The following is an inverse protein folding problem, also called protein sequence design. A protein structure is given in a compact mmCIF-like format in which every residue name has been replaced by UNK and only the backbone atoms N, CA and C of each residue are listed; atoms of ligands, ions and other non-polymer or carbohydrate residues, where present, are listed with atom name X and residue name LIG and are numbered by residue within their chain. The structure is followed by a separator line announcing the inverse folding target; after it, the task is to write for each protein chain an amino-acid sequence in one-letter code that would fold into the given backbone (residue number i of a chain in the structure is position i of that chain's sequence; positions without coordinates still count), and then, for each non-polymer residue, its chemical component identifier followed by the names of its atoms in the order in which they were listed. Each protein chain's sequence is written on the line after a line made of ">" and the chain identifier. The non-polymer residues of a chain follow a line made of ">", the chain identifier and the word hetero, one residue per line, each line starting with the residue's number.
data_IF_704144315825
#
_entry.id   IF_704144315825
#
_cell.length_a   1.000
_cell.length_b   1.000
_cell.length_c   1.000
_cell.angle_alpha   90.00
_cell.angle_beta   90.00
_cell.angle_gamma   90.00
#
_symmetry.space_group_name_H-M   'P 1'
#
loop_
_entity.id
_entity.type
_entity.pdbx_description
1 polymer ?
#
# COMPACT_ATOMS: atom_id res chain seq x y z
N UNK A 1 -21.96 -34.30 -5.19
CA UNK A 1 -22.24 -33.47 -6.48
C UNK A 1 -22.42 -32.62 -6.58
N UNK A 2 -21.73 -31.72 -6.79
CA UNK A 2 -21.85 -30.21 -6.78
C UNK A 2 -22.36 -29.74 -8.33
N UNK A 3 -22.98 -28.51 -8.01
CA UNK A 3 -23.40 -28.03 -9.81
C UNK A 3 -22.30 -27.29 -10.50
N UNK A 4 -21.55 -27.66 -11.88
CA UNK A 4 -20.86 -26.51 -12.18
C UNK A 4 -20.94 -24.80 -12.09
N UNK A 5 -21.67 -24.45 -11.70
CA UNK A 5 -21.83 -22.98 -11.94
C UNK A 5 -21.26 -23.02 -9.72
N UNK A 6 -21.56 -24.11 -8.74
CA UNK A 6 -21.23 -23.63 -7.56
C UNK A 6 -19.67 -23.81 -7.32
N UNK A 7 -19.07 -24.87 -8.43
CA UNK A 7 -17.42 -25.16 -8.33
C UNK A 7 -17.05 -23.54 -8.76
N UNK A 8 -17.79 -23.37 -10.14
CA UNK A 8 -16.88 -22.21 -10.60
C UNK A 8 -17.03 -20.75 -9.83
N UNK A 9 -18.33 -20.70 -9.02
CA UNK A 9 -17.94 -19.64 -7.63
C UNK A 9 -17.22 -20.07 -6.71
N UNK A 10 -16.77 -21.37 -5.74
CA UNK A 10 -15.95 -21.67 -5.34
C UNK A 10 -14.89 -21.09 -5.63
N UNK A 11 -14.69 -21.40 -7.14
CA UNK A 11 -13.03 -21.02 -7.50
C UNK A 11 -13.19 -19.96 -7.78
N UNK A 12 -14.07 -18.93 -7.73
CA UNK A 12 -13.61 -17.49 -7.78
C UNK A 12 -13.27 -16.63 -6.85
N UNK A 13 -13.93 -17.41 -5.90
CA UNK A 13 -13.63 -17.15 -4.49
C UNK A 13 -12.32 -17.15 -3.82
N UNK A 14 -11.48 -18.54 -4.29
CA UNK A 14 -9.80 -18.65 -4.05
C UNK A 14 -9.03 -17.71 -4.64
N UNK A 15 -9.67 -16.62 -5.35
CA UNK A 15 -8.61 -15.69 -6.10
C UNK A 15 -8.57 -14.63 -4.94
N UNK A 16 -8.83 -14.72 -4.12
CA UNK A 16 -9.25 -13.66 -2.94
C UNK A 16 -7.64 -14.07 -1.80
N UNK A 17 -6.89 -13.42 -1.35
CA UNK A 17 -6.01 -13.39 -0.41
C UNK A 17 -6.43 -14.02 1.16
N UNK A 18 -5.90 -15.02 1.11
CA UNK A 18 -6.18 -15.40 3.14
C UNK A 18 -7.53 -16.16 2.52
N UNK A 19 -8.30 -16.31 1.41
CA UNK A 19 -9.06 -17.42 1.57
C UNK A 19 -8.78 -18.84 1.00
N UNK A 20 -8.74 -19.43 1.54
CA UNK A 20 -8.45 -20.96 1.78
C UNK A 20 -9.24 -21.88 1.02
N UNK A 21 -9.32 -23.04 0.58
CA UNK A 21 -10.53 -23.84 -0.25
C UNK A 21 -11.46 -24.33 0.89
N UNK A 22 -11.29 -24.42 2.20
CA UNK A 22 -12.59 -24.60 3.06
C UNK A 22 -13.49 -23.19 3.07
N UNK A 23 -12.59 -22.08 3.42
CA UNK A 23 -13.36 -20.81 2.88
C UNK A 23 -14.47 -20.32 2.36
N UNK A 24 -13.59 -21.01 0.82
CA UNK A 24 -14.04 -20.82 -0.56
C UNK A 24 -15.45 -21.38 -0.80
N UNK A 25 -15.42 -22.63 -0.19
CA UNK A 25 -16.52 -23.45 0.16
C UNK A 25 -17.61 -23.09 0.77
N UNK A 26 -17.27 -22.92 2.11
CA UNK A 26 -18.11 -22.22 2.92
C UNK A 26 -19.33 -21.26 2.43
N UNK A 27 -18.58 -20.03 2.09
CA UNK A 27 -18.83 -18.97 1.45
C UNK A 27 -20.11 -18.76 0.72
N UNK A 28 -19.74 -19.56 -0.60
CA UNK A 28 -21.53 -19.50 -1.60
C UNK A 28 -21.93 -19.97 -0.59
N UNK A 29 -21.97 -21.36 0.21
CA UNK A 29 -23.51 -22.09 0.29
C UNK A 29 -23.74 -21.13 1.37
N UNK A 30 -23.36 -20.18 2.65
CA UNK A 30 -23.92 -19.22 3.27
C UNK A 30 -24.49 -18.38 2.18
N UNK A 31 -23.57 -17.75 1.47
CA UNK A 31 -24.35 -16.85 0.93
C UNK A 31 -26.23 -17.49 -0.38
N UNK A 32 -25.95 -18.52 -0.63
CA UNK A 32 -27.11 -19.22 -1.97
C UNK A 32 -28.06 -19.70 -0.80
N UNK A 33 -27.74 -19.88 0.25
CA UNK A 33 -28.77 -20.81 1.47
C UNK A 33 -29.85 -19.70 2.29
N UNK A 34 -28.37 -19.00 3.18
CA UNK A 34 -28.49 -17.69 4.32
C UNK A 34 -28.78 -16.52 3.49
N UNK A 35 -28.42 -15.80 3.16
CA UNK A 35 -28.23 -14.77 2.28
C UNK A 35 -27.82 -13.77 1.16
N UNK A 36 -28.75 -14.42 0.64
CA UNK A 36 -29.32 -14.12 -1.22
C UNK A 36 -29.57 -12.37 -1.39
N UNK A 37 -29.51 -11.64 -0.60
CA UNK A 37 -29.36 -10.55 -0.72
C UNK A 37 -27.85 -9.95 -0.47
N UNK A 38 -27.67 -10.53 0.74
CA UNK A 38 -25.65 -10.00 0.61
C UNK A 38 -25.48 -10.42 -0.81
N UNK A 39 -25.62 -11.55 -0.99
CA UNK A 39 -24.86 -12.53 -2.15
C UNK A 39 -25.05 -11.03 -3.72
N UNK A 40 -26.12 -10.65 -3.74
CA UNK A 40 -26.53 -9.29 -4.95
C UNK A 40 -25.82 -8.33 -4.55
N UNK A 41 -25.74 -7.38 -3.63
CA UNK A 41 -25.30 -6.50 -2.98
C UNK A 41 -23.71 -6.70 -3.03
N UNK A 42 -23.23 -7.72 -2.87
CA UNK A 42 -21.67 -7.83 -3.01
C UNK A 42 -21.32 -8.07 -4.74
N UNK A 43 -21.99 -8.38 -5.89
CA UNK A 43 -21.89 -8.19 -7.05
C UNK A 43 -22.29 -7.58 -7.49
N UNK A 44 -23.50 -6.48 -6.89
CA UNK A 44 -23.85 -5.37 -7.46
C UNK A 44 -22.33 -4.02 -6.99
N UNK A 45 -21.85 -4.11 -6.00
CA UNK A 45 -21.08 -3.24 -5.58
C UNK A 45 -19.58 -3.79 -5.98
N UNK A 46 -19.44 -4.66 -6.09
CA UNK A 46 -18.23 -5.05 -6.75
C UNK A 46 -18.19 -4.66 -8.52
N UNK A 47 -19.58 -4.87 -9.13
CA UNK A 47 -19.59 -4.61 -10.26
C UNK A 47 -19.55 -2.99 -10.45
N UNK A 48 -20.14 -2.16 -9.47
CA UNK A 48 -20.37 -0.97 -9.59
C UNK A 48 -18.28 -0.21 -9.48
N UNK A 49 -17.76 -0.78 -8.45
CA UNK A 49 -16.21 -0.81 -8.28
C UNK A 49 -15.53 -0.35 -9.55
N UNK A 50 -15.93 -2.17 -10.47
CA UNK A 50 -14.51 -2.37 -11.04
C UNK A 50 -15.13 -0.91 -12.48
N UNK A 51 -16.14 -0.84 -12.67
CA UNK A 51 -16.64 -0.06 -13.67
C UNK A 51 -16.44 1.85 -13.47
N UNK A 52 -16.14 2.28 -12.29
CA UNK A 52 -16.13 3.71 -11.94
C UNK A 52 -14.29 3.67 -11.09
N UNK A 53 -14.64 3.15 -10.34
CA UNK A 53 -12.82 2.85 -10.13
C UNK A 53 -11.78 2.60 -10.36
N UNK A 54 -10.65 3.81 -10.60
CA UNK A 54 -9.70 4.12 -11.21
C UNK A 54 -8.08 4.51 -10.47
N UNK A 55 -7.16 4.48 -10.47
CA UNK A 55 -6.20 5.06 -10.37
C UNK A 55 -6.05 6.50 -10.09
N UNK A 56 -5.91 7.08 -9.11
CA UNK A 56 -5.36 8.74 -9.19
C UNK A 56 -4.54 9.12 -10.20
N UNK A 57 -4.47 9.98 -11.26
CA UNK A 57 -3.57 10.55 -11.70
C UNK A 57 -2.30 10.89 -11.74
N UNK A 58 -2.61 11.77 -9.60
CA UNK A 58 -1.24 11.97 -9.67
C UNK A 58 -0.74 10.91 -8.88
N UNK A 59 -0.89 10.75 -7.50
CA UNK A 59 -0.59 9.47 -6.84
C UNK A 59 -0.96 7.87 -6.97
N UNK A 60 -1.81 7.92 -7.59
CA UNK A 60 -1.89 6.66 -8.28
C UNK A 60 -3.26 5.59 -7.03
N UNK A 61 -3.56 6.43 -5.98
CA UNK A 61 -4.08 5.94 -5.14
C UNK A 61 -5.47 5.70 -5.69
N UNK A 62 -6.43 4.63 -5.16
CA UNK A 62 -7.92 3.81 -5.77
C UNK A 62 -8.42 4.86 -5.57
N UNK A 63 -9.42 5.38 -6.66
CA UNK A 63 -10.77 6.75 -6.73
C UNK A 63 -11.60 6.66 -7.74
N UNK A 64 -12.64 7.10 -7.26
CA UNK A 64 -13.81 7.52 -8.36
C UNK A 64 -13.53 8.79 -9.37
N UNK A 65 -12.35 9.66 -9.26
CA UNK A 65 -12.16 11.06 -9.77
C UNK A 65 -10.94 10.81 -10.03
N UNK A 66 -10.44 12.06 -10.94
CA UNK A 66 -9.18 12.01 -11.63
C UNK A 66 -8.36 11.94 -10.54
N UNK A 67 -8.72 12.88 -9.65
CA UNK A 67 -7.14 12.99 -8.21
C UNK A 67 -8.52 12.45 -7.04
N UNK A 68 -7.57 11.75 -6.58
CA UNK A 68 -8.26 11.28 -5.02
C UNK A 68 -8.27 12.55 -3.67
N UNK A 69 -8.96 12.57 -3.09
CA UNK A 69 -9.07 13.38 -1.87
C UNK A 69 -8.17 14.28 -1.64
N UNK A 70 -6.66 13.40 -0.89
CA UNK A 70 -5.59 13.39 -0.37
C UNK A 70 -4.71 14.50 -1.55
N UNK A 71 -5.33 14.30 -2.78
CA UNK A 71 -4.43 15.09 -3.93
C UNK A 71 -5.10 16.47 -4.20
N UNK A 72 -6.41 16.26 -3.89
CA UNK A 72 -7.20 17.50 -4.12
C UNK A 72 -7.48 18.30 -2.60
N UNK A 73 -6.96 18.28 -1.62
CA UNK A 73 -7.02 19.27 -0.97
C UNK A 73 -4.98 19.87 -0.78
N UNK A 74 -5.48 21.16 -1.16
CA UNK A 74 -4.56 22.02 -1.10
C UNK A 74 -3.97 22.38 -0.01
N UNK A 75 -4.62 22.10 1.30
CA UNK A 75 -4.20 22.39 2.60
C UNK A 75 -2.99 21.57 3.48
N UNK A 76 -2.39 20.47 2.18
CA UNK A 76 -1.73 19.84 2.41
C UNK A 76 -0.21 20.20 2.49
N UNK A 77 0.80 19.57 2.52
CA UNK A 77 2.12 20.45 2.51
C UNK A 77 2.26 19.48 1.25
N UNK A 78 2.69 20.50 -0.05
CA UNK A 78 3.19 20.52 -1.39
C UNK A 78 4.78 20.03 -2.04
N UNK A 79 5.35 20.19 -0.68
CA UNK A 79 6.89 19.33 -0.75
C UNK A 79 7.60 18.94 -0.09
N UNK A 80 6.80 17.50 0.23
CA UNK A 80 6.72 16.65 0.83
C UNK A 80 5.76 15.34 0.25
N UNK A 81 7.16 14.18 0.02
CA UNK A 81 5.84 12.88 -0.58
C UNK A 81 6.11 11.92 0.54
N UNK A 82 5.09 10.71 0.50
CA UNK A 82 5.19 9.98 1.43
C UNK A 82 5.06 8.66 0.15
N UNK A 83 5.93 7.81 -0.14
CA UNK A 83 6.14 6.66 -1.01
C UNK A 83 5.91 5.67 -0.32
N UNK A 84 4.41 4.36 -0.47
CA UNK A 84 4.33 3.52 -0.42
C UNK A 84 3.87 2.05 -1.08
N UNK A 85 4.06 1.30 -0.45
CA UNK A 85 3.80 0.04 -1.57
C UNK A 85 2.46 -0.48 -2.17
N UNK A 86 1.61 -0.02 -1.28
CA UNK A 86 0.16 -0.48 -1.22
C UNK A 86 -0.92 0.64 -0.87
N UNK A 87 -2.36 0.75 -1.23
CA UNK A 87 -3.33 1.52 -0.80
C UNK A 87 -3.38 1.56 0.43
N UNK A 88 -3.44 0.11 1.13
CA UNK A 88 -3.34 -0.60 2.50
C UNK A 88 -2.72 0.56 2.95
N UNK A 89 -1.50 0.62 2.99
CA UNK A 89 -0.37 1.55 3.62
C UNK A 89 0.05 3.00 3.71
N UNK A 90 -0.65 3.69 2.46
CA UNK A 90 -1.11 4.74 2.64
C UNK A 90 -2.34 5.12 4.06
N UNK A 91 -3.29 4.33 3.75
CA UNK A 91 -4.77 4.48 4.74
C UNK A 91 -4.48 4.53 6.00
N UNK A 92 -3.39 3.44 6.02
CA UNK A 92 -2.52 3.45 7.46
C UNK A 92 -2.11 4.47 7.97
N UNK A 93 -0.94 5.02 6.84
CA UNK A 93 -0.54 6.60 7.46
C UNK A 93 -1.35 7.40 7.97
N UNK A 94 -2.44 7.59 7.03
CA UNK A 94 -3.80 8.78 7.06
C UNK A 94 -3.81 8.81 8.32
N UNK A 95 -4.33 7.31 9.24
CA UNK A 95 -5.02 7.24 10.02
C UNK A 95 -4.62 7.77 11.37
N UNK A 96 -3.05 7.90 11.38
CA UNK A 96 -2.78 8.49 12.62
C UNK A 96 -2.75 9.82 12.51
N UNK A 97 -3.17 10.59 11.48
CA UNK A 97 -3.51 12.33 11.31
C UNK A 97 -2.01 13.07 11.54
N UNK A 98 -0.69 11.99 11.27
CA UNK A 98 0.44 12.49 11.72
C UNK A 98 1.23 13.35 10.54
N UNK A 99 1.19 12.89 9.25
CA UNK A 99 1.59 13.21 8.07
C UNK A 99 0.33 14.15 7.01
N UNK A 100 1.49 15.00 6.57
CA UNK A 100 0.51 16.41 6.44
C UNK A 100 0.69 16.75 5.04
N UNK A 101 1.74 15.76 3.92
CA UNK A 101 2.77 15.76 2.60
C UNK A 101 0.95 15.01 1.83
N UNK A 102 1.76 15.03 0.31
CA UNK A 102 1.28 14.26 -0.51
C UNK A 102 1.82 12.49 -0.20
N UNK A 103 0.97 11.93 -1.36
CA UNK A 103 1.24 10.36 -1.46
C UNK A 103 1.90 9.98 -2.50
N UNK A 104 2.92 8.62 -3.47
CA UNK A 104 2.64 8.38 -4.17
C UNK A 104 2.50 6.91 -4.15
N UNK A 105 1.54 5.62 -4.58
CA UNK A 105 1.75 4.50 -4.37
C UNK A 105 1.69 3.88 -5.67
N UNK A 106 3.06 2.59 -5.07
CA UNK A 106 3.72 1.89 -5.97
C UNK A 106 2.77 0.68 -6.73
N UNK A 107 2.00 0.31 -6.12
CA UNK A 107 1.01 -0.96 -6.40
C UNK A 107 2.01 -2.31 -6.01
N UNK A 108 3.38 -2.30 -5.27
CA UNK A 108 4.04 -3.53 -5.37
C UNK A 108 5.05 -2.76 -5.23
N UNK A 109 6.69 -3.61 -4.87
CA UNK A 109 7.87 -3.26 -5.00
C UNK A 109 8.35 -4.05 -6.64
N UNK A 110 10.01 -3.62 -6.45
CA UNK A 110 10.60 -4.57 -7.72
C UNK A 110 10.77 -5.85 -7.10
N UNK A 111 10.38 -6.30 -8.05
CA UNK A 111 10.31 -8.20 -7.69
C UNK A 111 10.77 -8.92 -9.28
N UNK A 112 12.00 -9.56 -9.27
CA UNK A 112 12.11 -10.17 -10.78
C UNK A 112 11.41 -11.14 -10.82
N UNK A 113 11.31 -12.00 -9.55
CA UNK A 113 10.93 -13.03 -9.66
C UNK A 113 9.46 -12.62 -10.17
N UNK A 114 8.63 -11.77 -9.69
CA UNK A 114 7.16 -11.13 -10.23
C UNK A 114 7.33 -10.94 -11.61
N UNK A 115 8.02 -10.58 -12.32
CA UNK A 115 8.54 -9.40 -13.68
C UNK A 115 7.85 -7.93 -13.28
N UNK A 116 8.20 -7.61 -12.16
CA UNK A 116 7.61 -6.62 -11.47
C UNK A 116 9.16 -5.28 -11.61
N UNK A 117 8.89 -4.13 -12.45
CA UNK A 117 10.08 -3.49 -12.99
C UNK A 117 9.25 -2.04 -12.68
N UNK A 118 10.06 -1.10 -12.91
CA UNK A 118 10.21 0.31 -12.31
C UNK A 118 9.10 0.85 -12.66
N UNK A 119 8.42 0.53 -14.11
CA UNK A 119 7.55 1.01 -15.06
C UNK A 119 5.97 0.53 -14.58
N UNK A 120 5.98 -1.02 -13.93
CA UNK A 120 5.10 -1.25 -13.60
C UNK A 120 4.24 -1.04 -11.88
N UNK A 121 5.30 -0.12 -11.60
CA UNK A 121 5.79 0.37 -10.36
C UNK A 121 5.45 1.92 -10.26
N UNK A 122 4.98 1.95 -11.59
CA UNK A 122 5.40 3.88 -11.96
C UNK A 122 6.25 4.90 -11.13
N UNK A 123 7.43 3.87 -10.99
CA UNK A 123 8.70 4.80 -10.85
C UNK A 123 9.07 6.06 -11.46
N UNK A 124 8.75 5.91 -13.05
CA UNK A 124 9.23 7.15 -13.26
C UNK A 124 8.43 8.30 -13.55
N UNK A 125 6.81 7.87 -13.53
CA UNK A 125 5.82 9.02 -12.71
C UNK A 125 6.00 9.75 -11.79
N UNK A 126 6.78 8.72 -10.49
CA UNK A 126 7.25 9.45 -9.35
C UNK A 126 8.10 10.62 -9.36
N UNK A 127 9.64 10.38 -10.09
CA UNK A 127 10.14 10.79 -10.44
C UNK A 127 10.16 12.24 -11.37
N UNK A 128 9.46 12.18 -12.54
CA UNK A 128 9.18 13.23 -13.18
C UNK A 128 8.07 14.06 -12.42
N UNK A 129 7.27 13.65 -11.04
CA UNK A 129 6.33 15.00 -10.08
C UNK A 129 7.18 15.16 -9.19
N UNK A 130 8.54 14.60 -8.80
CA UNK A 130 9.22 14.84 -8.27
C UNK A 130 9.81 16.10 -9.01
N UNK A 131 10.47 16.34 -9.98
CA UNK A 131 11.23 17.02 -10.47
C UNK A 131 9.65 18.36 -10.60
N UNK A 132 8.97 18.12 -11.21
CA UNK A 132 7.63 19.13 -11.72
C UNK A 132 7.53 20.01 -10.84
N UNK A 133 6.94 19.23 -9.50
CA UNK A 133 6.56 20.05 -8.24
C UNK A 133 7.71 20.73 -7.26
N UNK A 134 9.02 20.38 -8.11
CA UNK A 134 9.82 20.93 -6.68
C UNK A 134 9.92 20.45 -5.44
N UNK A 135 9.73 19.52 -5.46
CA UNK A 135 9.74 18.27 -4.02
C UNK A 135 10.82 18.67 -3.23
N UNK A 136 10.71 18.77 -1.64
CA UNK A 136 12.20 19.40 -0.88
C UNK A 136 12.01 17.49 -0.68
N UNK A 137 11.14 16.60 -0.42
CA UNK A 137 11.56 16.00 0.62
C UNK A 137 10.48 14.52 0.06
N UNK A 138 10.78 13.44 0.03
CA UNK A 138 10.98 12.02 -0.42
C UNK A 138 10.57 11.14 0.78
N UNK A 139 9.72 10.73 1.49
CA UNK A 139 9.86 9.83 2.35
C UNK A 139 9.10 7.98 2.05
N UNK A 140 10.34 7.47 1.79
CA UNK A 140 10.18 6.16 1.42
C UNK A 140 9.56 5.76 2.91
N UNK A 141 8.04 4.64 2.68
CA UNK A 141 7.54 3.99 3.52
C UNK A 141 7.47 2.51 2.94
N UNK A 142 8.36 2.02 2.76
CA UNK A 142 8.40 0.59 1.92
C UNK A 142 9.11 -0.33 3.48
N UNK A 143 8.34 -1.55 2.82
CA UNK A 143 8.14 -2.54 3.56
C UNK A 143 9.84 -3.15 3.78
N UNK A 144 10.40 -3.37 5.12
CA UNK A 144 11.77 -4.37 5.55
C UNK A 144 12.26 -5.52 4.97
N UNK A 145 12.02 -5.87 3.51
CA UNK A 145 12.13 -6.80 3.10
C UNK A 145 13.62 -7.12 2.02
N UNK A 146 13.76 -7.86 1.43
CA UNK A 146 14.94 -7.15 0.55
C UNK A 146 14.62 -6.72 -0.71
N UNK A 147 13.10 -7.05 -1.45
CA UNK A 147 12.53 -6.57 -2.52
C UNK A 147 12.46 -5.28 -2.27
N UNK A 148 11.76 -4.57 -0.51
CA UNK A 148 11.37 -3.45 -0.62
C UNK A 148 13.02 -2.31 -0.40
N UNK A 149 13.62 -2.95 0.22
CA UNK A 149 15.04 -2.33 0.50
C UNK A 149 15.57 -1.84 -0.73
N UNK A 150 15.61 -3.13 -1.61
CA UNK A 150 16.26 -2.67 -3.48
C UNK A 150 15.33 -1.31 -3.54
N UNK A 151 13.90 -1.38 -3.75
CA UNK A 151 13.06 -0.22 -4.51
C UNK A 151 13.46 0.87 -3.78
N UNK A 152 13.90 1.11 -2.48
CA UNK A 152 14.03 1.60 -1.40
C UNK A 152 15.44 2.65 -2.15
N UNK A 153 16.52 2.15 -2.48
CA UNK A 153 17.95 2.14 -3.07
C UNK A 153 17.39 2.51 -4.24
N UNK A 154 16.71 1.76 -5.50
CA UNK A 154 16.77 2.09 -6.52
C UNK A 154 15.97 4.14 -6.90
N UNK A 155 14.87 4.27 -6.28
CA UNK A 155 14.29 5.43 -5.86
C UNK A 155 15.32 6.15 -5.14
N UNK A 156 15.89 5.85 -4.27
CA UNK A 156 17.19 7.40 -3.98
C UNK A 156 18.12 7.48 -4.83
N UNK A 157 18.64 6.27 -5.62
CA UNK A 157 19.32 6.54 -6.61
C UNK A 157 19.23 6.79 -8.08
N UNK A 158 17.60 7.06 -8.14
CA UNK A 158 17.35 8.50 -9.65
C UNK A 158 16.76 9.91 -9.03
N UNK A 159 16.91 9.96 -7.79
CA UNK A 159 16.23 11.59 -7.04
C UNK A 159 17.52 12.39 -7.02
N UNK A 160 17.98 13.14 -7.04
CA UNK A 160 18.92 14.27 -7.50
C UNK A 160 18.25 15.46 -6.52
N UNK A 161 19.17 15.98 -5.77
CA UNK A 161 18.70 17.57 -5.22
C UNK A 161 17.43 17.61 -3.79
N UNK A 162 16.82 16.50 -3.79
CA UNK A 162 15.87 16.33 -2.65
C UNK A 162 16.68 15.21 -1.68
N UNK A 163 15.87 15.61 -0.09
CA UNK A 163 15.96 15.30 0.71
C UNK A 163 15.64 13.21 0.82
N UNK A 164 15.86 12.32 0.75
CA UNK A 164 15.29 11.21 0.69
C UNK A 164 15.48 10.87 1.82
N UNK A 165 14.71 10.41 2.78
CA UNK A 165 14.46 9.68 4.14
C UNK A 165 13.38 8.49 4.12
N UNK A 166 13.64 7.32 5.05
CA UNK A 166 12.81 6.20 5.08
C UNK A 166 12.23 6.42 6.29
N UNK A 167 11.01 5.96 6.47
CA UNK A 167 10.42 5.56 8.21
C UNK A 167 11.66 4.82 8.70
N UNK A 168 11.51 5.07 9.95
CA UNK A 168 12.44 4.73 10.99
C UNK A 168 11.81 3.40 11.35
N UNK A 169 12.88 2.06 11.72
CA UNK A 169 12.98 1.07 12.15
C UNK A 169 12.59 1.08 13.68
N UNK A 170 11.13 0.40 14.23
CA UNK A 170 11.25 0.91 15.69
C UNK A 170 10.26 -0.27 16.39
N UNK A 171 10.89 -0.39 17.59
CA UNK A 171 10.28 -1.07 18.55
C UNK A 171 8.71 -0.92 18.88
N UNK A 172 7.59 -1.56 18.87
CA UNK A 172 6.42 -1.36 19.35
C UNK A 172 6.56 -0.80 20.49
N UNK A 173 5.32 0.07 20.52
CA UNK A 173 5.32 0.50 21.97
C UNK A 173 4.41 0.06 22.78
N UNK A 174 4.79 -0.36 23.82
CA UNK A 174 4.44 -1.30 24.47
C UNK A 174 5.05 -3.23 24.55
N UNK A 175 5.69 -2.98 23.60
CA UNK A 175 6.87 -4.03 23.52
C UNK A 175 7.39 -4.40 24.12
N UNK A 176 7.97 -5.88 24.31
CA UNK A 176 8.85 -6.65 25.48
C UNK A 176 9.99 -6.61 24.63
N UNK A 177 11.11 -6.45 24.92
CA UNK A 177 12.42 -6.60 24.05
C UNK A 177 12.02 -8.18 23.70
N UNK A 178 12.30 -8.71 24.44
CA UNK A 178 12.23 -10.17 24.20
C UNK A 178 11.25 -10.42 23.39
N UNK A 179 10.51 -10.62 22.80
CA UNK A 179 9.36 -10.72 22.05
C UNK A 179 9.30 -10.48 20.49
N UNK A 180 10.61 -8.95 20.78
CA UNK A 180 10.91 -8.54 19.47
C UNK A 180 12.23 -9.94 18.53
N UNK A 181 12.00 -9.48 17.03
CA UNK A 181 12.99 -10.23 16.34
C UNK A 181 14.22 -10.03 16.47
N UNK A 182 15.19 -10.19 16.58
CA UNK A 182 16.64 -9.75 16.01
C UNK A 182 17.49 -9.07 15.36
N UNK A 183 16.92 -8.75 14.18
CA UNK A 183 16.94 -8.00 13.31
C UNK A 183 16.14 -6.30 13.33
N UNK A 184 14.93 -6.37 13.98
CA UNK A 184 14.17 -5.45 13.87
C UNK A 184 14.93 -4.91 15.81
N UNK A 185 15.25 -5.17 16.64
CA UNK A 185 16.43 -4.81 17.67
C UNK A 185 17.43 -4.48 16.99
N UNK A 186 18.25 -4.85 16.63
CA UNK A 186 19.51 -4.48 15.91
C UNK A 186 19.74 -3.39 15.16
N UNK A 187 18.51 -3.37 13.69
CA UNK A 187 18.03 -1.77 13.37
C UNK A 187 17.53 -0.72 14.42
N UNK A 188 17.11 -1.07 15.23
CA UNK A 188 16.35 -0.13 16.16
C UNK A 188 17.80 0.42 17.00
N UNK A 189 18.81 -0.39 17.42
CA UNK A 189 20.05 0.28 17.89
C UNK A 189 21.11 1.21 16.97
N UNK A 190 21.03 0.52 15.66
CA UNK A 190 22.01 1.39 14.72
C UNK A 190 21.05 2.60 14.63
N UNK A 191 19.44 3.39 14.22
CA UNK A 191 18.70 4.07 13.88
C UNK A 191 18.52 4.34 15.97
N UNK A 192 19.25 4.66 16.52
CA UNK A 192 18.76 4.93 17.68
C UNK A 192 19.19 6.69 18.04
N UNK A 193 17.72 7.54 18.47
CA UNK A 193 18.09 8.71 18.63
C UNK A 193 18.80 9.05 20.24
N UNK A 194 19.20 10.54 20.42
CA UNK A 194 19.50 10.88 21.05
C UNK A 194 18.10 11.19 22.04
N UNK A 195 17.94 10.93 23.26
CA UNK A 195 16.58 11.89 24.50
C UNK A 195 17.67 12.96 24.60
N UNK A 196 17.01 13.98 24.06
CA UNK A 196 17.04 15.16 24.78
C UNK A 196 15.72 15.98 25.79
N UNK A 197 15.89 16.69 26.70
CA UNK A 197 15.12 17.28 27.45
C UNK A 197 14.65 18.08 26.73
N UNK A 198 13.21 17.86 26.56
CA UNK A 198 12.16 19.28 25.98
C UNK A 198 11.92 20.33 27.39
#
# INVERSE_FOLDING_TARGET
>A
MSSDLLDKLIKALTVLPGVGKKSAQRMPLYLLDKNKSGAREITSSLSDALDNIQRCKSCRMLTTNDLCHVCQDETRDSLSICVVESPSDLLAIESTGGYKGKYFVLMGRLSPLDNLGPDDLGIPQLLERIDKENMKEVILALSSTVEGDATAIFIKDHVENVKVSRISYGIPIGGELEYVDSNTIARSIIGRVEINDD
#
